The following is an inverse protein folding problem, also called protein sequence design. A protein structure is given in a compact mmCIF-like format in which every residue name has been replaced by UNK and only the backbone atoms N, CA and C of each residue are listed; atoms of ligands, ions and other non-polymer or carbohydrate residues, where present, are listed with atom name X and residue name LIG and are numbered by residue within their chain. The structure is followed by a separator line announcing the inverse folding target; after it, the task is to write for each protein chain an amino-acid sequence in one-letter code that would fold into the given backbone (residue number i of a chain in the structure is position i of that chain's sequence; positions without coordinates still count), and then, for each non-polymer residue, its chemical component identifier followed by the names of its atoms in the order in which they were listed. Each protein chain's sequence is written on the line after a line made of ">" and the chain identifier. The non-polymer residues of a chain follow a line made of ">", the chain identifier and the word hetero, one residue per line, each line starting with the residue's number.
data_IF_657855474623
#
_entry.id   IF_657855474623
#
_cell.length_a   1.000
_cell.length_b   1.000
_cell.length_c   1.000
_cell.angle_alpha   90.00
_cell.angle_beta   90.00
_cell.angle_gamma   90.00
#
_symmetry.space_group_name_H-M   'P 1'
#
loop_
_entity.id
_entity.type
_entity.pdbx_description
1 polymer ?
#
# COMPACT_ATOMS: atom_id res chain seq x y z
N UNK A 1 -6.32 -70.05 54.54
CA UNK A 1 -5.01 -69.55 54.09
C UNK A 1 -5.00 -69.90 52.24
N UNK A 2 -4.77 -68.18 52.16
CA UNK A 2 -5.13 -67.90 50.28
C UNK A 2 -3.30 -66.87 49.85
N UNK A 3 -3.37 -68.13 49.19
CA UNK A 3 -1.72 -67.66 48.28
C UNK A 3 -2.21 -66.44 47.31
N UNK A 4 -2.04 -65.29 47.49
CA UNK A 4 -2.29 -64.33 46.31
C UNK A 4 -0.89 -64.24 45.20
N UNK A 5 -1.41 -64.92 44.01
CA UNK A 5 -0.41 -65.02 42.86
C UNK A 5 -0.23 -63.86 42.13
N UNK A 6 0.95 -62.92 42.49
CA UNK A 6 1.43 -62.00 41.79
C UNK A 6 1.60 -62.40 40.55
N UNK A 7 0.73 -61.50 39.45
CA UNK A 7 1.45 -61.85 38.13
C UNK A 7 2.09 -60.89 37.92
N UNK A 8 3.37 -61.06 37.50
CA UNK A 8 4.55 -60.42 37.21
C UNK A 8 3.82 -60.21 35.92
N UNK A 9 3.34 -58.22 35.60
CA UNK A 9 3.80 -57.80 34.08
C UNK A 9 4.88 -57.73 33.38
N UNK A 10 5.05 -57.97 32.00
CA UNK A 10 6.48 -58.14 31.89
C UNK A 10 6.25 -56.35 31.22
N UNK A 11 7.91 -55.94 31.96
CA UNK A 11 7.91 -54.08 31.45
C UNK A 11 8.35 -54.30 29.68
N UNK A 12 7.26 -53.74 29.01
CA UNK A 12 7.47 -53.21 27.46
C UNK A 12 8.69 -52.46 27.34
N UNK A 13 9.58 -53.28 26.65
CA UNK A 13 11.02 -52.66 26.15
C UNK A 13 10.53 -51.68 25.32
N UNK A 14 10.96 -50.53 25.67
CA UNK A 14 10.72 -49.55 24.37
C UNK A 14 12.03 -49.46 23.88
N UNK A 15 11.89 -49.95 22.53
CA UNK A 15 12.63 -50.24 21.63
C UNK A 15 13.27 -48.45 21.07
N UNK A 16 14.50 -48.08 22.15
CA UNK A 16 14.80 -46.81 21.37
C UNK A 16 15.61 -47.02 20.12
N UNK A 17 14.79 -46.74 18.42
CA UNK A 17 15.45 -46.63 17.82
C UNK A 17 16.43 -45.35 17.23
N UNK A 18 17.71 -45.91 17.53
CA UNK A 18 18.87 -44.71 17.24
C UNK A 18 18.87 -44.55 16.17
N UNK A 19 18.90 -43.31 15.67
CA UNK A 19 18.66 -43.02 14.23
C UNK A 19 20.40 -43.54 13.47
N UNK A 20 20.46 -44.05 12.32
CA UNK A 20 21.54 -44.37 11.58
C UNK A 20 22.39 -43.23 10.91
N UNK A 21 23.68 -43.56 11.03
CA UNK A 21 24.39 -42.96 10.19
C UNK A 21 23.80 -42.40 8.57
N UNK A 22 23.76 -42.98 7.86
CA UNK A 22 23.05 -43.22 6.76
C UNK A 22 21.80 -42.04 6.71
N UNK A 23 20.95 -42.00 7.36
CA UNK A 23 19.36 -41.23 7.75
C UNK A 23 20.26 -39.54 8.36
N UNK A 24 21.11 -39.59 9.23
CA UNK A 24 21.57 -38.40 9.37
C UNK A 24 22.18 -37.66 8.30
N UNK A 25 23.17 -38.37 7.40
CA UNK A 25 23.64 -37.66 6.12
C UNK A 25 22.08 -37.22 5.17
N UNK A 26 21.35 -37.85 5.29
CA UNK A 26 20.14 -37.60 4.09
C UNK A 26 19.73 -36.61 4.59
N UNK A 27 19.08 -36.49 6.11
CA UNK A 27 18.83 -35.28 6.23
C UNK A 27 19.16 -33.87 6.10
N UNK A 28 20.44 -34.12 6.46
CA UNK A 28 21.44 -32.89 5.96
C UNK A 28 21.38 -32.65 4.58
N UNK A 29 21.58 -33.60 3.96
CA UNK A 29 21.82 -33.09 2.38
C UNK A 29 20.44 -32.58 1.81
N UNK A 30 19.16 -32.80 2.49
CA UNK A 30 17.77 -32.22 2.34
C UNK A 30 17.51 -31.31 2.88
N UNK A 31 18.16 -31.26 3.68
CA UNK A 31 17.74 -29.58 4.59
C UNK A 31 18.45 -28.96 3.79
N UNK A 32 20.00 -28.79 3.30
CA UNK A 32 20.53 -28.26 2.63
C UNK A 32 19.84 -27.71 1.16
N UNK A 33 19.41 -28.57 0.82
CA UNK A 33 18.77 -28.65 -0.53
C UNK A 33 17.66 -27.12 -0.47
N UNK A 34 16.94 -28.00 0.30
CA UNK A 34 15.57 -27.15 0.74
C UNK A 34 15.46 -25.58 1.61
N UNK A 35 16.61 -25.24 1.90
CA UNK A 35 17.15 -24.23 2.34
C UNK A 35 17.51 -23.63 1.11
N UNK A 36 18.57 -24.01 0.33
CA UNK A 36 18.82 -22.99 -1.05
C UNK A 36 17.76 -23.16 -2.02
N UNK A 37 17.07 -23.75 -1.83
CA UNK A 37 15.26 -23.02 -2.71
C UNK A 37 14.76 -21.84 -1.86
N UNK A 38 14.38 -22.17 -0.55
CA UNK A 38 13.63 -21.25 0.11
C UNK A 38 14.48 -19.80 0.30
N UNK A 39 15.60 -19.82 0.60
CA UNK A 39 16.12 -18.22 0.63
C UNK A 39 16.09 -17.54 -0.62
N UNK A 40 15.90 -17.70 -1.68
CA UNK A 40 15.39 -16.86 -2.50
C UNK A 40 14.15 -16.11 -2.66
N UNK A 41 13.51 -17.47 -2.53
CA UNK A 41 11.55 -16.91 -2.11
C UNK A 41 11.40 -16.08 -1.04
N UNK A 42 12.58 -16.47 0.33
CA UNK A 42 12.14 -15.40 1.40
C UNK A 42 12.94 -13.46 0.73
N UNK A 43 13.48 -14.02 0.37
CA UNK A 43 15.14 -12.64 -0.41
C UNK A 43 13.69 -11.62 -1.20
N UNK A 44 13.15 -12.12 -2.19
CA UNK A 44 11.74 -11.33 -3.05
C UNK A 44 10.65 -10.75 -2.43
N UNK A 45 10.17 -11.72 -1.58
CA UNK A 45 9.12 -11.59 -0.57
C UNK A 45 9.47 -10.49 0.74
N UNK A 46 10.58 -10.22 1.17
CA UNK A 46 11.10 -8.73 1.60
C UNK A 46 11.09 -7.62 0.86
N UNK A 47 11.74 -7.94 0.07
CA UNK A 47 12.01 -6.69 -0.82
C UNK A 47 10.59 -6.04 -1.31
N UNK A 48 9.69 -7.29 -2.04
CA UNK A 48 7.99 -6.32 -2.26
C UNK A 48 7.69 -5.98 -0.88
N UNK A 49 7.52 -5.97 0.46
CA UNK A 49 7.37 -5.68 1.17
C UNK A 49 8.07 -4.40 1.96
N UNK A 50 9.30 -4.03 1.35
CA UNK A 50 9.85 -3.14 1.83
C UNK A 50 9.86 -1.66 1.33
N UNK A 51 9.53 -2.26 -0.77
CA UNK A 51 9.31 -1.08 -1.63
C UNK A 51 7.87 -0.63 -1.26
N UNK A 52 6.99 -1.76 -0.77
CA UNK A 52 5.68 -1.18 -0.48
C UNK A 52 5.64 0.18 0.69
N UNK A 53 6.32 -0.54 2.03
CA UNK A 53 6.56 0.14 3.16
C UNK A 53 7.17 1.39 2.74
N UNK A 54 7.82 1.87 2.43
CA UNK A 54 8.40 3.19 1.63
C UNK A 54 8.03 3.77 0.89
N UNK A 55 6.46 3.27 0.13
CA UNK A 55 5.82 4.30 -0.86
C UNK A 55 4.51 4.15 -0.45
N UNK A 56 4.10 4.01 1.16
CA UNK A 56 2.71 3.91 1.82
C UNK A 56 3.15 5.68 2.41
N UNK A 57 3.95 6.35 2.66
CA UNK A 57 4.05 6.96 3.75
C UNK A 57 4.01 8.69 2.55
N UNK A 58 4.34 8.38 1.55
CA UNK A 58 4.21 9.25 0.57
C UNK A 58 3.11 9.24 -0.33
N UNK A 59 2.50 8.34 -0.52
CA UNK A 59 0.88 8.59 -1.07
C UNK A 59 0.23 9.12 0.38
N UNK A 60 0.51 8.15 1.24
CA UNK A 60 -0.37 9.13 2.74
C UNK A 60 -0.53 10.88 2.57
N UNK A 61 1.04 11.09 2.15
CA UNK A 61 1.16 12.89 2.06
C UNK A 61 0.49 13.34 1.04
N UNK A 62 0.38 12.38 -0.17
CA UNK A 62 -0.84 13.17 -1.19
C UNK A 62 -2.26 13.04 -1.17
N UNK A 63 -2.74 12.13 -0.43
CA UNK A 63 -4.33 12.18 0.21
C UNK A 63 -4.31 13.45 1.46
N UNK A 64 -3.42 13.37 2.46
CA UNK A 64 -3.83 14.60 2.98
C UNK A 64 -3.63 15.73 2.47
N UNK A 65 -3.32 16.04 1.51
CA UNK A 65 -2.89 17.40 0.82
C UNK A 65 -4.28 17.48 -0.17
N UNK A 66 -4.74 16.43 -0.56
CA UNK A 66 -5.89 16.47 -1.44
C UNK A 66 -6.79 16.45 -0.53
N UNK A 67 -7.36 16.12 1.02
CA UNK A 67 -8.17 16.68 1.64
C UNK A 67 -8.38 17.70 2.00
N UNK A 68 -6.87 18.55 2.26
CA UNK A 68 -6.95 20.23 3.01
C UNK A 68 -7.54 20.65 1.85
N UNK A 69 -7.53 20.11 0.15
CA UNK A 69 -8.04 21.09 -0.79
C UNK A 69 -9.68 20.64 -0.69
N UNK A 70 -10.06 19.76 -0.13
CA UNK A 70 -11.51 19.19 -0.53
C UNK A 70 -11.97 19.84 1.28
N UNK A 71 -11.27 20.05 1.99
CA UNK A 71 -11.49 21.34 3.12
C UNK A 71 -11.99 22.30 2.71
N UNK A 72 -11.06 22.94 2.02
CA UNK A 72 -10.81 24.53 1.35
C UNK A 72 -12.42 24.48 0.28
N UNK A 73 -12.40 23.13 -0.71
CA UNK A 73 -13.65 23.63 -1.66
C UNK A 73 -15.01 23.49 -0.57
N UNK A 74 -15.32 22.72 0.44
CA UNK A 74 -16.73 22.68 1.45
C UNK A 74 -16.83 23.78 2.01
N UNK A 75 -15.77 24.17 3.10
CA UNK A 75 -15.35 25.22 3.70
C UNK A 75 -16.16 26.77 3.31
N UNK A 76 -14.94 26.90 2.24
CA UNK A 76 -14.76 28.20 1.74
C UNK A 76 -15.83 28.45 0.14
N UNK A 77 -15.36 27.90 -0.91
CA UNK A 77 -15.72 27.89 -1.83
C UNK A 77 -16.43 26.98 -2.63
N UNK A 78 -17.36 26.67 -2.09
CA UNK A 78 -18.64 25.40 -2.90
C UNK A 78 -18.99 25.88 -3.72
N UNK A 79 -19.47 27.26 -4.13
CA UNK A 79 -20.18 27.42 -5.53
C UNK A 79 -18.89 28.83 -6.05
N UNK A 80 -17.61 28.95 -5.75
CA UNK A 80 -16.87 29.82 -6.66
C UNK A 80 -15.54 28.79 -6.60
N UNK A 81 -15.27 28.00 -7.65
CA UNK A 81 -14.38 27.29 -8.21
C UNK A 81 -13.37 28.35 -9.07
N UNK A 82 -13.49 29.22 -9.34
CA UNK A 82 -12.42 30.63 -9.49
C UNK A 82 -11.46 30.69 -8.36
N UNK A 83 -12.21 31.05 -7.22
CA UNK A 83 -11.35 31.62 -6.17
C UNK A 83 -10.87 29.93 -5.77
N UNK A 84 -11.39 28.97 -5.99
CA UNK A 84 -10.78 27.18 -5.02
C UNK A 84 -9.67 27.71 -6.12
N UNK A 85 -9.43 27.46 -7.55
CA UNK A 85 -8.36 27.57 -8.36
C UNK A 85 -7.22 28.41 -8.05
N UNK A 86 -7.49 29.37 -7.58
CA UNK A 86 -6.47 30.48 -7.81
C UNK A 86 -5.47 30.27 -6.01
N UNK A 87 -6.72 30.02 -5.17
CA UNK A 87 -6.20 29.68 -3.58
C UNK A 87 -5.09 27.95 -3.52
N UNK A 88 -5.72 27.26 -4.32
CA UNK A 88 -5.09 26.17 -5.45
C UNK A 88 -3.50 26.52 -5.65
N UNK A 89 -3.57 27.41 -6.65
CA UNK A 89 -2.01 27.84 -7.34
C UNK A 89 -1.12 28.63 -6.17
N UNK A 90 -2.13 29.07 -5.19
CA UNK A 90 -1.15 30.55 -4.61
C UNK A 90 -0.18 29.22 -3.07
N UNK A 91 -0.97 28.35 -2.87
CA UNK A 91 -1.02 27.72 -1.58
C UNK A 91 0.32 26.96 -2.86
N UNK A 92 0.44 26.32 -3.72
CA UNK A 92 1.78 25.64 -4.34
C UNK A 92 2.59 25.90 -4.38
N UNK A 93 2.85 27.73 -4.31
CA UNK A 93 3.98 28.49 -4.78
C UNK A 93 4.03 29.37 -3.19
N UNK A 94 3.77 28.55 -1.64
CA UNK A 94 3.93 29.10 -0.60
C UNK A 94 5.02 28.89 -0.59
N UNK A 95 6.00 29.73 0.53
CA UNK A 95 7.28 29.29 1.29
C UNK A 95 7.03 29.08 2.77
N UNK A 96 7.33 27.99 3.33
CA UNK A 96 8.11 26.70 2.67
C UNK A 96 7.43 25.92 1.64
N UNK A 97 8.24 25.81 1.07
CA UNK A 97 6.97 25.10 -0.14
C UNK A 97 6.30 23.69 0.16
N UNK A 98 5.21 23.67 -0.11
CA UNK A 98 4.51 22.20 0.02
C UNK A 98 4.86 20.55 -0.25
N UNK A 99 4.23 19.26 0.30
CA UNK A 99 5.51 18.34 0.06
C UNK A 99 4.70 17.57 -1.30
N UNK A 100 3.95 18.27 -2.42
CA UNK A 100 3.41 18.04 -3.40
C UNK A 100 4.04 19.12 -4.22
N UNK A 101 4.11 18.66 -5.41
CA UNK A 101 3.90 19.59 -6.90
C UNK A 101 2.47 19.30 -7.59
N UNK A 102 2.19 20.77 -8.00
CA UNK A 102 0.99 20.93 -8.58
C UNK A 102 0.95 20.73 -9.77
N UNK A 103 0.58 19.59 -10.65
CA UNK A 103 0.55 19.03 -11.81
C UNK A 103 -0.52 20.09 -13.21
N UNK A 104 -1.67 19.86 -12.53
CA UNK A 104 -2.65 20.66 -13.10
C UNK A 104 -3.75 21.13 -12.28
N UNK A 105 -4.02 22.46 -12.60
CA UNK A 105 -5.57 23.10 -11.64
C UNK A 105 -5.63 24.32 -12.87
N UNK A 106 -6.90 23.21 -13.89
CA UNK A 106 -7.71 24.13 -14.62
C UNK A 106 -9.05 23.31 -15.26
N UNK A 107 -9.49 24.32 -15.59
CA UNK A 107 -11.53 23.75 -16.29
C UNK A 107 -11.05 22.94 -17.27
N UNK A 108 -11.97 21.99 -17.12
CA UNK A 108 -12.51 20.95 -18.03
C UNK A 108 -14.29 20.92 -18.01
N UNK A 109 -13.99 20.05 -19.25
CA UNK A 109 -15.54 19.71 -19.84
C UNK A 109 -15.76 18.73 -20.04
N UNK A 110 -16.60 17.65 -19.70
CA UNK A 110 -17.51 16.42 -20.16
C UNK A 110 -18.14 16.24 -21.35
N UNK A 111 -18.27 15.75 -22.04
CA UNK A 111 -18.98 15.25 -23.28
C UNK A 111 -19.97 14.67 -23.16
N UNK A 112 -21.12 14.14 -23.17
CA UNK A 112 -22.43 13.26 -23.43
C UNK A 112 -21.85 11.59 -22.59
N UNK A 113 -20.82 11.36 -23.09
CA UNK A 113 -20.48 10.10 -22.61
C UNK A 113 -19.58 9.76 -21.08
N UNK A 114 -19.30 11.08 -20.66
CA UNK A 114 -18.84 11.69 -19.84
C UNK A 114 -16.98 11.48 -20.03
N UNK A 115 -16.46 11.06 -21.04
CA UNK A 115 -15.17 11.71 -21.42
C UNK A 115 -14.71 13.13 -21.21
N UNK A 116 -13.95 13.36 -20.72
CA UNK A 116 -13.08 14.59 -20.37
C UNK A 116 -12.87 15.35 -21.80
N UNK A 117 -13.02 16.36 -21.85
CA UNK A 117 -12.76 17.36 -23.73
C UNK A 117 -11.86 18.33 -22.90
N UNK A 118 -10.91 18.74 -23.85
CA UNK A 118 -10.03 20.33 -23.67
C UNK A 118 -9.80 20.59 -25.08
N UNK A 119 -10.06 21.80 -25.01
CA UNK A 119 -9.90 23.29 -24.11
C UNK A 119 -11.53 22.97 -23.37
N UNK A 120 -11.63 23.12 -22.14
CA UNK A 120 -12.70 23.53 -21.16
C UNK A 120 -13.57 24.93 -21.94
N UNK A 121 -14.50 24.91 -22.56
CA UNK A 121 -16.00 25.81 -22.97
C UNK A 121 -16.92 25.98 -22.08
N UNK A 122 -17.33 24.94 -21.46
CA UNK A 122 -18.64 25.51 -20.39
C UNK A 122 -18.25 25.51 -19.21
N UNK A 123 -16.68 24.92 -18.86
CA UNK A 123 -15.88 24.95 -17.13
C UNK A 123 -17.13 24.27 -17.00
N UNK A 124 -17.48 22.98 -17.17
CA UNK A 124 -17.93 22.32 -15.65
C UNK A 124 -17.73 21.97 -14.98
N UNK A 125 -15.91 21.31 -14.87
CA UNK A 125 -15.84 21.14 -13.56
C UNK A 125 -14.12 21.53 -13.64
N UNK A 126 -13.99 22.04 -12.38
CA UNK A 126 -12.11 22.31 -11.88
C UNK A 126 -11.38 20.94 -11.46
N UNK A 127 -10.30 20.83 -12.55
CA UNK A 127 -9.73 19.66 -12.49
C UNK A 127 -8.55 20.00 -11.83
N UNK A 128 -8.18 19.00 -10.83
CA UNK A 128 -6.40 19.29 -9.68
C UNK A 128 -6.00 18.32 -9.94
N UNK A 129 -4.92 18.52 -10.16
CA UNK A 129 -3.68 17.16 -9.30
C UNK A 129 -2.47 16.80 -9.28
N UNK A 130 -2.25 16.59 -8.10
CA UNK A 130 -1.19 16.84 -7.48
C UNK A 130 -0.39 15.60 -7.61
N UNK A 131 1.17 16.05 -7.69
CA UNK A 131 1.98 14.61 -7.66
C UNK A 131 3.29 14.62 -6.72
N UNK A 132 4.00 13.70 -6.22
CA UNK A 132 4.90 13.57 -5.50
C UNK A 132 6.34 13.89 -6.25
N UNK A 133 6.88 13.18 -5.62
CA UNK A 133 8.73 13.19 -6.33
C UNK A 133 9.06 12.04 -6.67
N UNK A 134 8.15 11.32 -6.18
CA UNK A 134 7.93 9.30 -6.87
C UNK A 134 7.06 9.65 -8.25
N UNK A 135 7.08 10.21 -8.55
CA UNK A 135 5.94 10.60 -9.86
C UNK A 135 4.62 9.61 -9.52
N UNK A 136 4.03 9.91 -8.51
CA UNK A 136 2.78 9.17 -8.04
C UNK A 136 2.15 10.30 -8.46
N UNK A 137 0.35 10.49 -8.87
CA UNK A 137 -0.37 11.35 -8.79
C UNK A 137 -1.61 11.25 -8.44
N UNK A 138 -2.61 11.91 -7.80
CA UNK A 138 -3.68 11.95 -7.55
C UNK A 138 -4.42 13.07 -8.25
N UNK A 139 -5.84 12.88 -9.01
CA UNK A 139 -6.52 13.39 -9.30
C UNK A 139 -7.92 13.52 -9.25
N UNK A 140 -8.86 14.67 -8.69
CA UNK A 140 -9.85 15.14 -8.71
C UNK A 140 -10.40 15.98 -9.47
N UNK A 141 -11.79 16.15 -9.43
CA UNK A 141 -12.55 17.03 -10.22
C UNK A 141 -13.55 17.95 -8.94
N UNK A 142 -13.52 18.73 -9.23
CA UNK A 142 -14.56 19.63 -8.46
C UNK A 142 -15.69 20.21 -9.28
N UNK A 143 -17.35 20.22 -8.67
CA UNK A 143 -18.15 20.64 -9.38
C UNK A 143 -18.65 22.04 -8.85
N UNK A 144 -19.29 22.92 -9.60
CA UNK A 144 -19.80 23.85 -8.77
C UNK A 144 -21.12 23.48 -7.74
N UNK A 145 -20.95 23.88 -6.70
CA UNK A 145 -22.62 23.26 -5.91
C UNK A 145 -23.65 24.24 -6.01
N UNK A 146 -24.64 24.15 -7.00
CA UNK A 146 -26.03 25.26 -6.49
C UNK A 146 -26.21 25.47 -5.73
#
# INVERSE_FOLDING_TARGET
>A
MISRSQKFKPALFRSRCGFTLIEVIATLVVSGILIAFLLPLIGSGLEGSRRALLRAPQTHSLRTEMDAVWHLYRTLYPADLPALSTAIATAATADPPPSYTLLYNGWVDFNAAGVETLPAVTQDALRVTLGNSQGERLTTYFFPIP
#
